data_IF_277541072266
#
_entry.id   IF_277541072266
#
_cell.length_a   1.000
_cell.length_b   1.000
_cell.length_c   1.000
_cell.angle_alpha   90.00
_cell.angle_beta   90.00
_cell.angle_gamma   90.00
#
_symmetry.space_group_name_H-M   'P 1'
#
loop_
_entity.id
_entity.type
_entity.pdbx_description
1 polymer ?
#
# COMPACT_ATOMS: atom_id res chain seq x y z
N UNK A 1 21.52 -45.45 24.99
CA UNK A 1 22.26 -44.66 24.36
C UNK A 1 22.72 -43.51 25.69
N UNK A 2 24.10 -43.47 25.77
CA UNK A 2 24.43 -43.01 27.51
C UNK A 2 23.68 -41.12 27.88
N UNK A 3 22.84 -41.34 29.11
CA UNK A 3 22.61 -39.90 29.59
C UNK A 3 23.38 -38.57 29.50
N UNK A 4 24.85 -38.90 29.08
CA UNK A 4 25.36 -37.77 28.65
C UNK A 4 25.38 -37.03 27.33
N UNK A 5 24.93 -38.02 26.68
CA UNK A 5 24.80 -37.46 24.92
C UNK A 5 23.53 -36.49 24.95
N UNK A 6 22.09 -36.99 25.47
CA UNK A 6 21.56 -35.70 25.57
C UNK A 6 21.71 -35.05 26.85
N UNK A 7 22.05 -34.70 27.52
CA UNK A 7 22.68 -34.07 28.24
C UNK A 7 23.32 -33.04 27.32
N UNK A 8 24.28 -33.66 26.80
CA UNK A 8 25.17 -32.59 26.10
C UNK A 8 24.91 -31.49 25.23
N UNK A 9 23.28 -32.81 24.15
CA UNK A 9 22.39 -31.79 23.47
C UNK A 9 21.28 -30.95 24.03
N UNK A 10 21.66 -30.80 24.91
CA UNK A 10 20.55 -29.89 25.99
C UNK A 10 21.31 -29.05 26.61
N UNK A 11 22.52 -29.18 26.43
CA UNK A 11 23.64 -27.94 26.75
C UNK A 11 23.84 -26.99 25.45
N UNK A 12 23.80 -27.78 24.44
CA UNK A 12 24.32 -26.92 22.93
C UNK A 12 22.97 -25.97 22.41
N UNK A 13 22.13 -26.91 22.90
CA UNK A 13 20.76 -25.94 21.91
C UNK A 13 20.86 -24.86 23.27
N UNK A 14 20.91 -25.35 24.49
CA UNK A 14 20.37 -23.72 25.73
C UNK A 14 21.13 -22.73 25.19
N UNK A 15 22.99 -23.09 24.83
CA UNK A 15 23.72 -22.06 24.83
C UNK A 15 23.31 -21.42 23.57
N UNK A 16 23.04 -22.30 22.17
CA UNK A 16 22.73 -21.66 21.19
C UNK A 16 21.47 -20.30 21.51
N UNK A 17 20.32 -20.97 21.55
CA UNK A 17 19.32 -20.13 22.07
C UNK A 17 19.11 -19.00 22.63
N UNK A 18 20.38 -19.02 24.09
CA UNK A 18 20.77 -17.54 24.12
C UNK A 18 21.97 -16.80 23.87
N UNK A 19 22.14 -16.99 23.23
CA UNK A 19 23.33 -16.73 22.46
C UNK A 19 22.80 -15.62 20.84
N UNK A 20 21.62 -16.53 20.33
CA UNK A 20 20.95 -15.91 19.23
C UNK A 20 19.95 -15.01 20.24
N UNK A 21 19.43 -15.04 21.23
CA UNK A 21 18.41 -13.79 21.80
C UNK A 21 19.29 -12.76 22.13
N UNK A 22 20.33 -12.89 22.93
CA UNK A 22 21.71 -12.03 22.97
C UNK A 22 21.86 -11.32 21.70
N UNK A 23 22.31 -11.90 20.70
CA UNK A 23 22.35 -11.48 19.43
C UNK A 23 21.68 -10.36 18.49
N UNK A 24 20.15 -11.00 19.18
CA UNK A 24 18.83 -10.15 18.38
C UNK A 24 18.86 -9.18 19.27
N UNK A 25 19.40 -8.86 20.53
CA UNK A 25 19.09 -7.91 21.43
C UNK A 25 20.15 -6.71 20.86
N UNK A 26 21.63 -7.20 20.59
CA UNK A 26 22.53 -6.21 20.16
C UNK A 26 22.11 -5.71 18.58
N UNK A 27 21.63 -6.49 18.14
CA UNK A 27 20.91 -5.93 16.70
C UNK A 27 19.93 -5.13 16.61
N UNK A 28 19.46 -4.72 17.75
CA UNK A 28 18.02 -4.14 17.87
C UNK A 28 18.55 -2.73 17.76
N UNK A 29 18.18 -1.87 16.25
CA UNK A 29 18.43 -0.95 15.97
C UNK A 29 17.10 0.31 16.93
N UNK A 30 17.63 1.24 18.08
CA UNK A 30 17.39 1.69 18.69
C UNK A 30 15.88 2.25 18.99
N UNK A 31 14.68 1.41 18.43
CA UNK A 31 13.20 1.93 18.34
C UNK A 31 12.71 1.90 19.22
N UNK A 32 12.92 0.74 20.50
CA UNK A 32 12.05 0.84 22.15
C UNK A 32 12.14 2.65 22.77
N UNK A 33 13.03 3.36 22.38
CA UNK A 33 12.22 4.34 23.27
C UNK A 33 11.41 5.08 21.55
N UNK A 34 11.41 4.70 20.79
CA UNK A 34 10.20 5.24 19.77
C UNK A 34 8.71 4.15 20.01
N UNK A 35 8.80 3.06 20.67
CA UNK A 35 8.11 2.67 21.03
C UNK A 35 6.81 3.30 22.44
N UNK A 36 7.93 3.25 23.51
CA UNK A 36 7.29 3.94 24.50
C UNK A 36 6.92 5.57 24.51
N UNK A 37 7.48 6.27 23.64
CA UNK A 37 7.28 7.93 23.37
C UNK A 37 6.06 7.55 21.79
N UNK A 38 5.80 6.64 21.78
CA UNK A 38 4.49 6.61 20.50
C UNK A 38 3.38 5.69 21.52
N UNK A 39 3.48 5.10 22.17
CA UNK A 39 2.18 5.05 23.41
C UNK A 39 1.52 6.14 23.67
N UNK A 40 2.17 7.44 23.88
CA UNK A 40 1.44 9.03 24.75
C UNK A 40 0.92 9.60 23.07
N UNK A 41 1.05 9.06 22.37
CA UNK A 41 0.58 9.91 20.94
C UNK A 41 -0.61 9.91 21.05
N UNK A 42 -1.30 8.78 21.28
CA UNK A 42 -2.61 7.64 20.43
C UNK A 42 -3.73 8.42 21.15
N UNK A 43 -3.60 9.82 21.66
CA UNK A 43 -4.92 10.92 21.37
C UNK A 43 -4.96 11.60 20.95
N UNK A 44 -3.86 12.27 19.98
CA UNK A 44 -4.06 13.24 18.64
C UNK A 44 -4.61 12.76 17.83
N UNK A 45 -5.89 12.73 17.61
CA UNK A 45 -6.54 12.92 16.56
C UNK A 45 -6.17 12.64 15.08
N UNK A 46 -5.47 11.57 14.23
CA UNK A 46 -5.13 11.62 13.27
C UNK A 46 -5.64 12.32 12.27
N UNK A 47 -4.74 13.71 12.10
CA UNK A 47 -5.66 14.42 10.86
C UNK A 47 -4.81 14.56 9.28
N UNK A 48 -5.00 14.46 8.13
CA UNK A 48 -4.53 14.70 6.99
C UNK A 48 -3.80 16.12 7.11
N UNK A 49 -3.16 16.38 6.10
CA UNK A 49 -2.84 17.58 6.21
C UNK A 49 -3.61 18.40 4.62
N UNK A 50 -5.11 18.85 4.90
CA UNK A 50 -6.20 19.32 4.00
C UNK A 50 -5.23 19.72 2.71
N UNK A 51 -4.62 20.73 3.22
CA UNK A 51 -4.04 21.80 1.86
C UNK A 51 -3.10 20.81 1.14
N UNK A 52 -2.35 20.07 1.78
CA UNK A 52 -1.72 19.11 0.95
C UNK A 52 -2.22 18.17 -0.21
N UNK A 53 -3.43 17.46 0.31
CA UNK A 53 -4.41 16.76 0.03
C UNK A 53 -5.05 17.31 -1.67
N UNK A 54 -5.38 19.12 -0.74
CA UNK A 54 -5.93 19.77 -2.12
C UNK A 54 -4.86 19.87 -3.48
N UNK A 55 -3.90 20.27 -3.24
CA UNK A 55 -2.71 20.02 -4.24
C UNK A 55 -2.57 18.80 -4.57
N UNK A 56 -2.96 18.05 -4.41
CA UNK A 56 -2.73 16.63 -4.93
C UNK A 56 -4.00 16.54 -5.71
N UNK A 57 -5.01 16.90 -5.61
CA UNK A 57 -6.29 16.70 -6.61
C UNK A 57 -6.17 17.89 -7.46
N UNK A 58 -5.25 18.97 -7.44
CA UNK A 58 -5.26 19.78 -8.49
C UNK A 58 -3.70 18.99 -9.39
N UNK A 59 -2.90 18.75 -8.92
CA UNK A 59 -2.07 17.82 -9.52
C UNK A 59 -2.60 16.53 -10.63
N UNK A 60 -3.82 16.15 -10.12
CA UNK A 60 -4.16 15.20 -9.98
C UNK A 60 -5.16 15.04 -11.74
N UNK A 61 -6.10 15.93 -11.06
CA UNK A 61 -6.92 16.74 -12.21
C UNK A 61 -6.45 17.21 -13.75
N UNK A 62 -5.04 17.89 -13.71
CA UNK A 62 -4.10 17.91 -14.52
C UNK A 62 -3.39 17.15 -15.03
N UNK A 63 -3.81 15.30 -14.69
CA UNK A 63 -2.89 14.33 -15.45
C UNK A 63 -1.51 14.43 -14.68
N UNK A 64 -0.97 15.31 -13.94
CA UNK A 64 0.07 14.96 -13.49
C UNK A 64 0.65 14.41 -12.29
N UNK A 65 -0.04 12.89 -12.26
CA UNK A 65 0.08 11.48 -10.95
C UNK A 65 1.04 11.37 -10.58
N UNK A 66 2.56 11.49 -10.66
CA UNK A 66 3.61 11.30 -9.99
C UNK A 66 3.45 12.42 -8.94
N UNK A 67 3.32 13.68 -9.68
CA UNK A 67 3.29 14.70 -8.46
C UNK A 67 2.29 14.83 -7.61
N UNK A 68 0.93 14.26 -8.34
CA UNK A 68 -0.16 14.03 -6.89
C UNK A 68 -0.21 13.08 -6.30
N UNK A 69 0.99 12.15 -6.47
CA UNK A 69 1.12 10.91 -5.22
C UNK A 69 2.03 11.74 -4.63
N UNK A 70 3.34 12.68 -4.92
CA UNK A 70 4.51 13.35 -3.95
C UNK A 70 3.46 14.33 -3.19
N UNK A 71 2.14 14.89 -3.41
CA UNK A 71 1.91 15.43 -2.56
C UNK A 71 0.64 14.76 -1.43
N UNK A 72 -0.10 13.93 -2.26
CA UNK A 72 -1.09 13.03 -1.53
C UNK A 72 -0.10 12.12 -0.38
N UNK A 73 1.31 11.72 -0.59
CA UNK A 73 2.29 11.19 0.50
C UNK A 73 2.76 11.95 1.13
N UNK A 74 2.36 13.70 1.39
CA UNK A 74 2.49 14.65 2.21
C UNK A 74 1.57 14.80 3.03
N UNK A 75 0.24 14.83 2.52
CA UNK A 75 -1.32 14.64 3.43
C UNK A 75 -1.15 13.50 3.98
N UNK A 76 -1.13 12.49 3.52
CA UNK A 76 -1.49 11.11 4.54
C UNK A 76 0.08 10.43 4.70
N UNK A 77 1.28 11.08 5.00
CA UNK A 77 2.24 10.02 5.66
C UNK A 77 2.39 8.65 6.22
N UNK A 78 1.07 8.63 6.73
CA UNK A 78 1.05 7.07 7.66
C UNK A 78 0.10 6.27 6.86
N UNK A 79 -0.28 6.80 5.87
CA UNK A 79 -1.20 5.87 4.63
C UNK A 79 -2.23 5.19 5.02
N UNK A 80 -3.11 6.53 6.18
CA UNK A 80 -4.03 5.81 7.19
C UNK A 80 -5.45 6.37 6.42
N UNK A 81 -5.19 7.25 5.90
CA UNK A 81 -6.69 8.35 4.74
C UNK A 81 -7.37 7.32 4.08
N UNK A 82 -8.37 6.50 4.09
CA UNK A 82 -9.22 5.88 2.61
C UNK A 82 -9.29 6.44 1.65
N UNK A 83 -9.59 7.56 1.86
CA UNK A 83 -9.81 8.85 0.44
C UNK A 83 -8.31 9.15 -0.13
N UNK A 84 -7.22 9.49 0.37
CA UNK A 84 -6.08 9.85 -0.12
C UNK A 84 -5.25 8.67 -0.46
N UNK A 85 -5.86 7.14 -0.02
CA UNK A 85 -4.77 6.41 -0.91
C UNK A 85 -5.69 5.77 -2.16
N UNK A 86 -6.98 6.27 -1.91
CA UNK A 86 -8.17 6.08 -3.11
C UNK A 86 -7.70 6.56 -4.38
N UNK A 87 -7.28 7.47 -4.24
CA UNK A 87 -6.65 8.58 -5.17
C UNK A 87 -5.09 8.27 -5.79
N UNK A 88 -4.25 7.84 -4.55
CA UNK A 88 -3.28 7.60 -4.69
C UNK A 88 -3.43 6.35 -5.97
N UNK A 89 -4.09 4.78 -5.43
CA UNK A 89 -4.73 4.32 -6.21
C UNK A 89 -4.95 4.69 -7.82
N UNK A 90 -5.57 5.67 -7.87
CA UNK A 90 -6.33 5.72 -9.37
C UNK A 90 -5.49 6.64 -10.19
N UNK A 91 -4.05 7.49 -9.31
CA UNK A 91 -2.79 7.84 -10.20
C UNK A 91 -1.84 6.88 -10.86
N UNK A 92 -2.19 6.03 -9.73
CA UNK A 92 -1.18 4.97 -10.54
C UNK A 92 -1.89 3.78 -11.85
N UNK A 93 -3.52 3.77 -11.64
CA UNK A 93 -4.09 3.06 -12.68
C UNK A 93 -3.88 4.35 -13.96
N UNK A 94 -4.03 5.52 -13.98
CA UNK A 94 -4.15 6.33 -15.02
C UNK A 94 -2.85 6.38 -15.47
N UNK A 95 -1.32 6.69 -14.73
CA UNK A 95 -0.31 6.14 -15.22
C UNK A 95 0.20 5.26 -16.13
N UNK A 96 0.16 4.09 -15.31
CA UNK A 96 0.26 2.43 -15.89
C UNK A 96 -0.76 2.00 -17.24
N UNK A 97 -1.52 3.06 -17.79
CA UNK A 97 -2.04 3.24 -18.66
C UNK A 97 -1.84 3.57 -20.09
N UNK A 98 -0.84 2.89 -20.62
CA UNK A 98 -0.26 3.06 -22.00
C UNK A 98 -0.98 2.85 -23.00
N UNK A 99 -0.93 3.46 -24.27
CA UNK A 99 -1.57 3.07 -25.76
C UNK A 99 -1.27 2.03 -25.75
N UNK A 100 0.01 1.42 -25.79
CA UNK A 100 0.49 0.46 -26.10
C UNK A 100 0.96 -0.81 -25.29
N UNK A 101 1.55 -0.67 -24.18
CA UNK A 101 1.86 -1.37 -22.80
C UNK A 101 1.15 -0.57 -21.83
N UNK A 102 0.61 -1.76 -20.90
CA UNK A 102 0.82 -1.65 -19.37
C UNK A 102 1.61 -1.64 -18.72
N UNK A 103 1.94 -0.84 -17.55
CA UNK A 103 3.00 -1.11 -16.84
C UNK A 103 2.31 -1.56 -15.58
N UNK A 104 2.86 -3.33 -15.50
CA UNK A 104 2.32 -4.10 -14.64
C UNK A 104 2.80 -3.80 -12.66
N UNK A 105 3.85 -2.98 -13.08
CA UNK A 105 4.42 -2.56 -11.74
C UNK A 105 3.75 -1.31 -11.29
N UNK A 106 3.09 -0.33 -11.80
CA UNK A 106 2.39 0.81 -11.65
C UNK A 106 1.08 0.14 -11.67
N UNK A 107 0.62 -0.95 -12.08
CA UNK A 107 -0.81 -1.23 -11.74
C UNK A 107 -1.02 -2.23 -10.24
N UNK A 108 0.12 -2.67 -10.09
CA UNK A 108 0.35 -3.72 -9.00
C UNK A 108 0.45 -2.58 -7.69
N UNK A 109 1.60 -1.38 -7.79
CA UNK A 109 1.18 -0.27 -7.01
C UNK A 109 -0.16 0.32 -6.22
N UNK A 110 -0.65 0.84 -7.60
CA UNK A 110 -2.61 0.96 -7.28
C UNK A 110 -3.13 -0.08 -6.69
N UNK A 111 -3.03 -1.22 -7.01
CA UNK A 111 -3.49 -2.58 -6.62
C UNK A 111 -3.43 -2.39 -4.93
N UNK A 112 -1.72 -2.06 -4.31
CA UNK A 112 -1.56 -2.30 -2.99
C UNK A 112 -2.42 -1.26 -2.17
N UNK A 113 -2.41 0.18 -3.17
CA UNK A 113 -2.88 1.29 -2.45
C UNK A 113 -4.27 1.34 -2.25
N UNK A 114 -4.90 0.21 -3.21
CA UNK A 114 -6.61 0.51 -2.93
C UNK A 114 -7.03 -0.83 -2.00
N UNK A 115 -6.21 -1.76 -1.91
CA UNK A 115 -6.36 -2.48 -0.92
C UNK A 115 -6.16 -1.72 0.48
N UNK A 116 -5.30 -1.16 0.69
CA UNK A 116 -4.99 -0.38 1.88
C UNK A 116 -6.52 0.86 2.28
N UNK A 117 -6.97 1.21 1.01
CA UNK A 117 -8.12 2.21 1.14
C UNK A 117 -9.03 1.15 1.94
N UNK A 118 -9.21 0.29 1.00
CA UNK A 118 -10.38 -0.62 1.34
C UNK A 118 -10.32 -0.78 2.85
N UNK A 119 -9.07 -1.46 2.99
CA UNK A 119 -8.90 -1.98 4.66
C UNK A 119 -8.88 -1.00 5.97
N UNK A 120 -9.12 0.08 5.30
CA UNK A 120 -9.40 1.53 6.25
C UNK A 120 -10.12 2.22 6.26
N UNK A 121 -11.33 1.98 5.05
CA UNK A 121 -12.74 2.35 4.92
C UNK A 121 -13.38 2.33 6.72
N UNK A 122 -14.38 2.94 6.58
CA UNK A 122 -15.33 2.28 7.72
C UNK A 122 -16.46 1.62 7.37
N UNK A 123 -16.74 0.29 7.53
CA UNK A 123 -17.42 -0.51 6.80
C UNK A 123 -16.66 -1.23 5.47
N UNK A 124 -15.51 -1.23 5.54
CA UNK A 124 -14.63 -1.97 4.13
C UNK A 124 -14.99 -1.45 2.97
N UNK A 125 -15.61 -0.05 2.65
CA UNK A 125 -15.95 -0.23 1.42
C UNK A 125 -15.77 1.46 1.49
N UNK A 126 -14.70 2.03 0.25
CA UNK A 126 -15.00 3.65 0.10
C UNK A 126 -15.54 3.63 -1.07
N UNK A 127 -16.09 4.91 -1.21
CA UNK A 127 -16.71 5.18 -2.01
C UNK A 127 -16.51 7.14 -2.22
N UNK A 128 -16.02 7.36 -3.21
CA UNK A 128 -15.42 9.24 -3.35
C UNK A 128 -16.79 9.29 -4.57
N UNK A 129 -17.57 10.52 -3.63
CA UNK A 129 -18.08 11.36 -4.63
C UNK A 129 -17.32 12.58 -5.29
N UNK A 130 -16.81 12.06 -6.54
CA UNK A 130 -16.51 13.12 -7.84
C UNK A 130 -16.78 13.12 -8.82
N UNK A 131 -17.59 14.07 -9.00
CA UNK A 131 -17.90 14.52 -10.63
C UNK A 131 -16.74 13.90 -11.75
N UNK A 132 -15.89 14.49 -11.64
CA UNK A 132 -14.49 13.92 -12.89
C UNK A 132 -14.04 12.61 -12.87
N UNK A 133 -14.57 11.77 -12.03
CA UNK A 133 -13.92 10.48 -11.61
C UNK A 133 -15.10 9.49 -12.58
N UNK A 134 -14.58 8.64 -12.96
CA UNK A 134 -15.30 7.63 -14.10
C UNK A 134 -15.73 6.49 -12.92
N UNK A 135 -14.88 6.01 -12.33
CA UNK A 135 -14.65 4.82 -11.26
C UNK A 135 -14.87 5.69 -9.75
N UNK A 136 -15.78 5.10 -9.14
CA UNK A 136 -16.31 6.27 -7.69
C UNK A 136 -15.72 5.05 -6.47
N UNK A 137 -15.99 4.07 -7.01
CA UNK A 137 -15.82 3.29 -5.25
C UNK A 137 -14.25 2.04 -5.63
N UNK A 138 -13.79 1.74 -4.46
CA UNK A 138 -12.70 1.18 -4.27
C UNK A 138 -12.63 -0.50 -5.07
N UNK A 139 -13.88 -1.04 -4.88
CA UNK A 139 -13.94 -2.32 -5.66
C UNK A 139 -14.15 -2.37 -6.88
N UNK A 140 -14.27 -0.67 -7.43
CA UNK A 140 -14.48 -0.84 -9.27
C UNK A 140 -12.95 -0.50 -9.30
N UNK A 141 -12.41 0.29 -8.84
CA UNK A 141 -11.10 0.32 -8.67
C UNK A 141 -10.00 -0.58 -9.11
N UNK A 142 -10.57 -1.54 -7.92
CA UNK A 142 -9.86 -3.12 -7.54
C UNK A 142 -10.18 -3.50 -8.68
N UNK A 143 -10.78 -4.03 -8.90
CA UNK A 143 -11.45 -4.90 -9.72
C UNK A 143 -10.44 -4.41 -11.67
N UNK A 144 -10.81 -3.22 -11.77
CA UNK A 144 -10.03 -2.56 -12.90
C UNK A 144 -8.33 -2.91 -12.77
N UNK A 145 -7.31 -3.20 -11.88
CA UNK A 145 -6.26 -2.97 -11.20
C UNK A 145 -6.21 -4.83 -11.37
N UNK A 146 -6.48 -5.39 -10.83
CA UNK A 146 -6.77 -7.14 -11.20
C UNK A 146 -7.15 -7.27 -12.85
N UNK A 147 -7.42 -6.86 -13.26
CA UNK A 147 -8.20 -7.36 -14.56
C UNK A 147 -7.01 -6.72 -15.21
N UNK A 148 -6.19 -5.89 -15.51
CA UNK A 148 -5.29 -5.03 -15.68
C UNK A 148 -3.76 -6.02 -15.84
N UNK A 149 -3.52 -6.68 -14.73
CA UNK A 149 -2.41 -7.21 -14.14
C UNK A 149 -3.02 -8.78 -15.11
N UNK A 150 -3.81 -9.03 -15.45
CA UNK A 150 -3.99 -10.42 -15.59
C UNK A 150 -3.90 -10.26 -17.15
N UNK A 151 -2.61 -11.00 -17.32
CA UNK A 151 -2.18 -11.49 -18.59
C UNK A 151 -2.97 -13.07 -19.08
N UNK A 152 -3.83 -12.87 -19.99
CA UNK A 152 -4.53 -13.80 -20.43
C UNK A 152 -4.07 -14.32 -21.81
N UNK A 153 -4.32 -15.71 -22.43
CA UNK A 153 -4.41 -15.92 -23.69
C UNK A 153 -4.87 -15.64 -24.69
N UNK A 154 -6.11 -14.45 -24.10
CA UNK A 154 -6.87 -13.21 -25.06
C UNK A 154 -6.32 -12.11 -25.39
N UNK A 155 -4.72 -11.93 -24.78
CA UNK A 155 -4.23 -10.28 -25.02
C UNK A 155 -3.92 -10.15 -26.17
N UNK A 156 -4.38 -11.32 -27.00
CA UNK A 156 -4.09 -11.99 -28.56
C UNK A 156 -5.05 -11.31 -29.16
N UNK A 157 -6.53 -11.13 -28.54
CA UNK A 157 -7.67 -11.00 -29.46
C UNK A 157 -7.93 -8.99 -29.62
N UNK A 158 -8.01 -8.70 -30.69
CA UNK A 158 -8.03 -7.45 -31.24
C UNK A 158 -9.28 -6.70 -31.03
N UNK A 159 -10.33 -7.30 -30.48
CA UNK A 159 -11.44 -6.98 -30.00
C UNK A 159 -11.39 -6.25 -28.74
N UNK A 160 -10.13 -6.19 -27.82
CA UNK A 160 -9.82 -5.58 -26.24
C UNK A 160 -9.54 -4.22 -26.74
N UNK A 161 -8.94 -3.78 -27.99
CA UNK A 161 -8.10 -2.54 -28.29
C UNK A 161 -9.64 -1.49 -27.75
N UNK A 162 -10.60 -1.67 -28.71
CA UNK A 162 -11.66 -1.18 -27.95
C UNK A 162 -12.39 -0.64 -26.76
N UNK A 163 -12.08 -1.37 -25.91
CA UNK A 163 -12.26 -1.24 -24.76
C UNK A 163 -12.30 0.17 -24.22
N UNK A 164 -13.52 0.89 -23.75
CA UNK A 164 -13.83 2.29 -23.97
C UNK A 164 -13.48 2.86 -22.31
N UNK A 165 -12.84 4.17 -22.18
CA UNK A 165 -11.97 3.99 -20.87
C UNK A 165 -13.15 4.41 -19.95
N UNK A 166 -13.45 3.99 -19.02
CA UNK A 166 -13.87 5.12 -17.30
C UNK A 166 -12.55 5.15 -16.73
#
# INVERSE_FOLDING_TARGET
MPDATVRAMGLVIALTYASFIGWLYMRQPQSAAEVAGGLSASIGSYRIDSQAFEDGLGFFRRGEFAAARSAFARADPAQQDPRTQFYVAYSFYRQGWGRLYQDDALFAQGLEAVNRAIARAPGGRIVVDDADLQMRSGDELKAELEGGLRRDASDFNPARLLRSRK
#
